data_IF_969021773288
#
_entry.id   IF_969021773288
#
_cell.length_a   1.000
_cell.length_b   1.000
_cell.length_c   1.000
_cell.angle_alpha   90.00
_cell.angle_beta   90.00
_cell.angle_gamma   90.00
#
_symmetry.space_group_name_H-M   'P 1'
#
loop_
_entity.id
_entity.type
_entity.pdbx_description
1 polymer ?
#
# COMPACT_ATOMS: atom_id res chain seq x y z
N UNK A 1 20.76 -9.41 32.22
CA UNK A 1 20.54 -8.03 32.29
C UNK A 1 19.06 -8.24 32.15
N UNK A 2 17.85 -7.94 33.29
CA UNK A 2 16.30 -8.59 32.80
C UNK A 2 15.77 -6.95 32.47
N UNK A 3 15.35 -7.04 31.49
CA UNK A 3 14.76 -6.33 30.56
C UNK A 3 13.80 -5.62 31.66
N UNK A 4 13.38 -5.02 32.27
CA UNK A 4 12.68 -4.27 32.77
C UNK A 4 11.29 -3.75 31.51
N UNK A 5 10.33 -4.36 31.83
CA UNK A 5 9.20 -3.96 30.82
C UNK A 5 8.56 -2.58 31.24
N UNK A 6 9.34 -2.18 30.08
CA UNK A 6 9.40 -0.94 29.99
C UNK A 6 7.57 -0.35 29.61
N UNK A 7 6.81 0.59 30.93
CA UNK A 7 5.35 0.59 30.72
C UNK A 7 5.13 1.87 30.07
N UNK A 8 5.28 2.27 28.79
CA UNK A 8 5.59 3.28 27.92
C UNK A 8 4.14 3.67 27.65
N UNK A 9 3.59 4.54 27.78
CA UNK A 9 2.07 4.86 27.49
C UNK A 9 2.01 4.97 25.73
N UNK A 10 1.79 4.52 24.98
CA UNK A 10 1.32 4.13 23.74
C UNK A 10 1.46 5.68 23.19
N UNK A 11 0.18 6.49 23.38
CA UNK A 11 -0.52 7.38 23.21
C UNK A 11 0.84 8.35 23.13
N UNK A 12 1.80 8.55 24.27
CA UNK A 12 2.46 9.42 24.31
C UNK A 12 3.36 9.11 23.08
N UNK A 13 3.52 8.16 23.04
CA UNK A 13 4.85 7.50 22.06
C UNK A 13 4.60 8.31 20.44
N UNK A 14 3.39 7.49 20.41
CA UNK A 14 2.47 8.21 18.82
C UNK A 14 2.18 9.24 18.64
N UNK A 15 2.02 10.12 19.67
CA UNK A 15 2.31 11.91 19.45
C UNK A 15 3.38 12.40 19.74
N UNK A 16 4.55 11.80 20.24
CA UNK A 16 5.75 12.06 20.41
C UNK A 16 6.97 11.76 19.05
N UNK A 17 6.63 10.53 18.46
CA UNK A 17 7.20 9.93 17.53
C UNK A 17 7.30 11.20 15.71
N UNK A 18 6.04 11.40 15.65
CA UNK A 18 6.03 11.87 14.17
C UNK A 18 6.78 13.38 14.74
N UNK A 19 6.62 13.94 15.93
CA UNK A 19 7.87 15.19 16.19
C UNK A 19 9.25 15.03 16.18
N UNK A 20 9.27 13.74 16.52
CA UNK A 20 10.53 13.91 16.65
C UNK A 20 10.89 13.19 15.24
N UNK A 21 10.54 12.58 14.47
CA UNK A 21 10.21 12.53 12.76
C UNK A 21 10.96 13.71 12.17
N UNK A 22 10.17 14.58 12.23
CA UNK A 22 10.33 15.75 11.33
C UNK A 22 11.87 17.01 11.96
N UNK A 23 11.95 16.12 13.27
CA UNK A 23 13.21 16.90 13.80
C UNK A 23 14.59 15.51 13.87
N UNK A 24 14.30 14.99 13.43
CA UNK A 24 15.17 13.67 13.23
C UNK A 24 14.78 12.75 12.17
N UNK A 25 14.72 12.61 10.91
CA UNK A 25 14.36 11.94 10.47
C UNK A 25 15.40 10.56 9.51
N UNK A 26 16.48 10.95 10.46
CA UNK A 26 17.58 10.26 10.23
C UNK A 26 17.61 9.06 11.51
N UNK A 27 17.09 9.44 12.50
CA UNK A 27 16.94 8.50 13.16
C UNK A 27 16.06 7.73 13.40
N UNK A 28 14.87 7.88 12.86
CA UNK A 28 13.69 7.58 13.44
C UNK A 28 13.10 6.78 11.81
N UNK A 29 13.82 7.27 10.71
CA UNK A 29 13.72 6.58 9.17
C UNK A 29 13.86 5.19 9.18
N UNK A 30 14.64 4.89 9.62
CA UNK A 30 14.99 3.46 9.92
C UNK A 30 14.68 2.45 10.96
N UNK A 31 14.30 2.98 11.14
CA UNK A 31 13.69 1.82 12.66
C UNK A 31 11.80 1.86 12.74
N UNK A 32 11.49 2.65 11.64
CA UNK A 32 9.87 3.14 10.79
C UNK A 32 9.99 1.72 9.55
N UNK A 33 10.79 1.72 8.44
CA UNK A 33 11.01 0.93 7.88
C UNK A 33 11.15 -0.55 8.18
N UNK A 34 12.01 -0.63 9.00
CA UNK A 34 12.35 -2.23 9.63
C UNK A 34 10.99 -2.50 10.08
N UNK A 35 10.36 -1.86 10.87
CA UNK A 35 8.66 -2.13 11.75
C UNK A 35 7.80 -2.48 10.60
N UNK A 36 7.95 -1.66 9.52
CA UNK A 36 7.06 -1.94 8.69
C UNK A 36 7.26 -3.51 7.43
N UNK A 37 8.42 -3.58 7.58
CA UNK A 37 9.20 -4.85 6.79
C UNK A 37 9.10 -6.16 7.56
N UNK A 38 9.31 -5.67 9.21
CA UNK A 38 8.94 -6.81 9.10
C UNK A 38 7.71 -7.68 9.97
N UNK A 39 6.78 -6.44 10.00
CA UNK A 39 5.39 -6.56 10.35
C UNK A 39 4.18 -6.52 9.28
N UNK A 40 4.24 -7.69 8.62
CA UNK A 40 3.36 -7.76 7.63
C UNK A 40 1.81 -7.47 7.52
N UNK A 41 1.21 -7.83 9.01
CA UNK A 41 -0.27 -7.11 9.08
C UNK A 41 -0.06 -5.66 9.40
N UNK A 42 0.75 -5.46 9.97
CA UNK A 42 0.61 -3.68 10.46
C UNK A 42 0.91 -2.91 8.95
N UNK A 43 1.78 -3.67 7.92
CA UNK A 43 1.86 -2.46 6.94
C UNK A 43 0.52 -3.08 6.05
N UNK A 44 0.24 -4.04 5.54
CA UNK A 44 -1.37 -4.26 5.01
C UNK A 44 -2.41 -3.02 5.55
N UNK A 45 -2.68 -3.24 6.85
CA UNK A 45 -3.50 -2.60 7.75
C UNK A 45 -3.35 -1.33 8.04
N UNK A 46 -2.39 -0.59 7.70
CA UNK A 46 -1.74 1.35 7.18
C UNK A 46 -2.20 1.41 5.96
N UNK A 47 -1.85 0.32 4.54
CA UNK A 47 -2.19 0.68 3.56
C UNK A 47 -3.72 0.54 3.07
N UNK A 48 -4.12 -0.42 3.57
CA UNK A 48 -5.44 -0.74 3.33
C UNK A 48 -5.89 0.64 4.00
N UNK A 49 -5.70 0.98 5.47
CA UNK A 49 -6.81 2.37 5.79
C UNK A 49 -6.27 3.50 5.17
N UNK A 50 -4.90 3.79 4.68
CA UNK A 50 -4.66 4.41 3.89
C UNK A 50 -5.44 4.56 2.24
N UNK A 51 -5.49 4.02 1.88
CA UNK A 51 -6.72 3.18 0.65
C UNK A 51 -7.74 3.59 0.85
N UNK A 52 -8.61 3.79 1.54
CA UNK A 52 -9.83 3.69 2.04
C UNK A 52 -10.61 5.08 2.72
N UNK A 53 -9.43 5.53 3.26
CA UNK A 53 -9.18 6.94 3.83
C UNK A 53 -9.05 7.89 2.65
N UNK A 54 -8.69 7.58 1.43
CA UNK A 54 -8.49 8.71 0.20
C UNK A 54 -6.79 9.08 -0.01
N UNK A 55 -5.94 8.61 0.83
CA UNK A 55 -4.92 9.40 1.29
C UNK A 55 -3.62 8.75 -0.05
N UNK A 56 -3.98 7.41 -0.40
CA UNK A 56 -3.14 6.71 -1.32
C UNK A 56 -4.40 6.15 -2.48
N UNK A 57 -3.97 6.07 -3.73
CA UNK A 57 -4.42 5.57 -4.63
C UNK A 57 -3.98 3.67 -4.59
N UNK A 58 -4.68 3.14 -5.34
CA UNK A 58 -4.37 1.66 -5.48
C UNK A 58 -3.23 1.40 -6.10
N UNK A 59 -2.43 2.54 -7.01
CA UNK A 59 -1.09 1.99 -7.40
C UNK A 59 0.22 2.33 -6.07
N UNK A 60 -0.26 3.67 -5.60
CA UNK A 60 0.83 3.79 -4.22
C UNK A 60 0.77 2.74 -3.49
N UNK A 61 -1.29 1.88 -3.19
CA UNK A 61 -0.90 0.63 -2.14
C UNK A 61 -0.26 -0.13 -2.62
N UNK A 62 -0.02 -0.77 -4.38
CA UNK A 62 0.60 -1.76 -4.77
C UNK A 62 2.47 -1.32 -4.50
N UNK A 63 2.23 0.04 -4.31
CA UNK A 63 3.87 -0.03 -4.78
C UNK A 63 4.64 -0.21 -2.85
N UNK A 64 3.68 -0.26 -2.02
CA UNK A 64 3.73 0.32 -0.67
C UNK A 64 3.95 -1.24 -0.10
N UNK A 65 2.88 -2.36 -0.85
CA UNK A 65 3.07 -3.52 -0.33
C UNK A 65 3.70 -4.54 -0.92
N UNK A 66 4.29 -4.09 -1.98
CA UNK A 66 5.12 -4.54 -3.00
C UNK A 66 4.53 -5.47 -4.09
N UNK A 67 2.99 -5.37 -4.26
CA UNK A 67 2.74 -6.38 -5.50
C UNK A 67 2.26 -5.31 -6.43
N UNK A 68 1.97 -6.09 -7.64
CA UNK A 68 1.49 -5.19 -8.73
C UNK A 68 0.50 -4.85 -8.72
N UNK A 69 -0.19 -4.22 -9.19
CA UNK A 69 -1.77 -3.67 -9.03
C UNK A 69 -2.82 -4.72 -9.13
N UNK A 70 -2.61 -5.04 -10.34
CA UNK A 70 -3.31 -6.04 -11.27
C UNK A 70 -3.65 -7.51 -9.48
N UNK A 71 -2.39 -7.44 -9.06
CA UNK A 71 -2.65 -8.84 -7.98
C UNK A 71 -3.11 -7.69 -6.81
N UNK A 72 -2.97 -6.76 -6.56
CA UNK A 72 -3.91 -6.05 -5.30
C UNK A 72 -5.14 -6.17 -5.62
N UNK A 73 -5.76 -5.55 -6.79
CA UNK A 73 -7.22 -5.67 -6.73
C UNK A 73 -7.77 -7.15 -6.51
N UNK A 74 -7.20 -7.90 -7.01
CA UNK A 74 -7.63 -8.85 -6.47
C UNK A 74 -8.11 -9.53 -5.17
N UNK A 75 -6.63 -8.83 -4.50
CA UNK A 75 -6.61 -8.99 -3.21
C UNK A 75 -7.57 -8.42 -2.43
N UNK A 76 -7.66 -7.13 -3.01
CA UNK A 76 -8.46 -6.29 -1.92
C UNK A 76 -10.34 -6.81 -2.28
N UNK A 77 -10.49 -7.77 -3.50
CA UNK A 77 -12.07 -7.94 -4.14
C UNK A 77 -12.06 -9.06 -2.84
N UNK A 78 -10.85 -10.03 -2.59
CA UNK A 78 -11.40 -11.14 -1.95
C UNK A 78 -11.35 -10.54 -0.26
N UNK A 79 -11.23 -9.89 -0.19
CA UNK A 79 -10.48 -8.92 1.11
C UNK A 79 -12.56 -8.58 1.85
N UNK A 80 -12.82 -8.55 0.16
CA UNK A 80 -13.94 -7.49 0.61
C UNK A 80 -13.84 -5.83 0.26
N UNK A 81 -12.71 -5.69 0.03
CA UNK A 81 -12.00 -4.27 0.12
C UNK A 81 -12.97 -3.33 -1.05
N UNK A 82 -13.93 -2.65 -1.06
CA UNK A 82 -14.34 -1.40 -2.41
C UNK A 82 -13.60 -1.18 -3.27
N UNK A 83 -13.03 -1.47 -4.38
CA UNK A 83 -12.14 -0.62 -5.06
C UNK A 83 -12.59 0.74 -5.68
N UNK A 84 -12.21 1.95 -5.01
CA UNK A 84 -12.05 3.15 -5.46
C UNK A 84 -12.10 3.24 -6.97
N UNK A 85 -13.00 4.11 -7.55
CA UNK A 85 -12.80 4.08 -9.25
C UNK A 85 -13.24 5.75 -9.06
N UNK A 86 -12.37 6.50 -8.82
CA UNK A 86 -12.55 7.98 -9.28
C UNK A 86 -12.06 8.41 -10.88
N UNK A 87 -12.18 9.71 -11.13
CA UNK A 87 -11.89 10.20 -12.65
C UNK A 87 -10.89 9.46 -13.17
N UNK A 88 -9.63 9.66 -12.30
CA UNK A 88 -8.02 9.43 -12.47
C UNK A 88 -7.91 7.75 -11.93
N UNK A 89 -8.45 6.75 -11.19
CA UNK A 89 -8.72 5.77 -11.23
C UNK A 89 -8.71 4.94 -12.48
N UNK A 90 -9.74 5.30 -12.83
CA UNK A 90 -10.46 5.07 -13.72
C UNK A 90 -10.00 5.10 -15.40
N UNK A 91 -9.42 6.14 -15.25
CA UNK A 91 -8.70 6.47 -16.85
C UNK A 91 -7.11 5.25 -16.79
N UNK A 92 -6.82 5.29 -15.46
CA UNK A 92 -5.58 3.76 -15.72
C UNK A 92 -6.04 3.03 -15.58
N UNK A 93 -6.65 2.05 -14.87
CA UNK A 93 -7.72 1.36 -15.14
C UNK A 93 -7.90 0.91 -16.51
N UNK A 94 -8.63 1.82 -17.26
CA UNK A 94 -8.68 1.76 -18.60
C UNK A 94 -7.38 1.57 -19.82
N UNK A 95 -6.39 2.72 -19.20
CA UNK A 95 -5.14 2.08 -20.10
C UNK A 95 -4.88 0.85 -19.97
N UNK A 96 -4.80 0.70 -18.42
CA UNK A 96 -4.26 -0.93 -18.20
C UNK A 96 -4.54 -1.97 -18.93
N UNK A 97 -6.27 -2.06 -19.14
CA UNK A 97 -6.80 -2.95 -19.60
C UNK A 97 -6.75 -3.12 -21.07
N UNK A 98 -6.71 -1.52 -21.81
CA UNK A 98 -6.08 -1.54 -23.47
C UNK A 98 -4.69 -2.35 -23.44
N UNK A 99 -4.01 -1.55 -22.75
CA UNK A 99 -2.41 -2.47 -22.94
C UNK A 99 -2.28 -3.60 -23.16
N UNK A 100 -2.99 -4.49 -21.99
CA UNK A 100 -3.49 -5.73 -21.90
C UNK A 100 -4.32 -6.12 -23.16
N UNK A 101 -4.94 -5.69 -23.48
CA UNK A 101 -5.59 -6.09 -24.65
C UNK A 101 -4.87 -6.24 -25.99
N UNK A 102 -4.34 -5.02 -26.08
CA UNK A 102 -3.46 -4.61 -27.29
C UNK A 102 -2.30 -6.09 -27.28
N UNK A 103 -1.48 -6.34 -26.08
CA UNK A 103 -0.56 -7.22 -26.07
C UNK A 103 -1.22 -8.66 -25.85
N UNK A 104 -2.59 -8.68 -25.58
CA UNK A 104 -2.88 -10.60 -25.80
C UNK A 104 -3.53 -10.56 -27.48
N UNK A 105 -3.65 -9.04 -28.11
CA UNK A 105 -4.27 -9.40 -29.22
C UNK A 105 -3.02 -9.83 -30.25
N UNK A 106 -1.82 -8.99 -29.98
CA UNK A 106 -0.53 -9.31 -30.62
C UNK A 106 -0.11 -10.98 -30.52
N UNK A 107 -0.52 -11.17 -29.04
CA UNK A 107 0.63 -12.58 -28.63
C UNK A 107 -0.80 -13.81 -29.14
N UNK A 108 -2.15 -13.65 -29.31
CA UNK A 108 -2.72 -14.45 -30.18
C UNK A 108 -2.94 -14.27 -31.47
N UNK A 109 -2.29 -13.44 -31.88
CA UNK A 109 -2.27 -13.23 -33.43
C UNK A 109 -3.83 -13.06 -34.36
N UNK A 110 -4.64 -12.58 -32.90
CA UNK A 110 -6.07 -12.07 -33.41
C UNK A 110 -7.10 -12.78 -34.05
N UNK A 111 -7.03 -14.20 -33.66
CA UNK A 111 -7.78 -14.67 -33.95
C UNK A 111 -8.83 -14.27 -33.88
N UNK A 112 -9.70 -12.91 -33.31
CA UNK A 112 -10.67 -12.53 -33.53
C UNK A 112 -10.33 -11.83 -34.84
N UNK A 113 -11.66 -12.49 -35.60
CA UNK A 113 -11.68 -11.39 -37.23
C UNK A 113 -12.04 -10.73 -36.71
#
# INVERSE_FOLDING_TARGET
MTVKTLSLPDEWLVDELPRLYRERPDLIHPLLHRLLTENEELRWSLVIRSYQERRINLGKAAELLGLHELELRQRFLELGIPLRLGPADLAEARAEVEAVRAWYGLALGEQRA
#
